data_IF_907144456102
#
_entry.id   IF_907144456102
#
_cell.length_a   1.000
_cell.length_b   1.000
_cell.length_c   1.000
_cell.angle_alpha   90.00
_cell.angle_beta   90.00
_cell.angle_gamma   90.00
#
_symmetry.space_group_name_H-M   'P 1'
#
loop_
_entity.id
_entity.type
_entity.pdbx_description
1 polymer ?
#
# COMPACT_ATOMS: atom_id res chain seq x y z
N UNK A 1 20.21 8.04 3.22
CA UNK A 1 20.53 8.03 1.60
C UNK A 1 19.40 9.17 1.00
N UNK A 2 19.73 9.91 -0.12
CA UNK A 2 18.99 10.94 -0.66
C UNK A 2 17.68 10.99 -1.36
N UNK A 3 16.73 11.50 -1.08
CA UNK A 3 15.53 11.27 -1.92
C UNK A 3 15.45 10.77 -3.46
N UNK A 4 15.25 10.10 -3.83
CA UNK A 4 15.20 9.72 -5.19
C UNK A 4 13.93 8.94 -5.41
N UNK A 5 13.16 9.72 -6.56
CA UNK A 5 11.67 9.87 -6.96
C UNK A 5 12.06 8.84 -8.19
N UNK A 6 11.39 7.83 -9.22
CA UNK A 6 11.63 7.25 -10.04
C UNK A 6 10.40 6.94 -10.70
N UNK A 7 10.29 7.34 -11.79
CA UNK A 7 8.80 6.77 -12.70
C UNK A 7 8.68 5.43 -12.85
N UNK A 8 7.74 4.35 -12.05
CA UNK A 8 7.33 3.11 -11.99
C UNK A 8 7.32 2.51 -13.52
N UNK A 9 6.86 3.17 -14.31
CA UNK A 9 6.55 2.70 -15.51
C UNK A 9 8.03 2.51 -16.14
N UNK A 10 9.11 3.41 -16.48
CA UNK A 10 10.29 3.50 -17.18
C UNK A 10 11.86 2.80 -16.31
N UNK A 11 11.13 2.52 -14.82
CA UNK A 11 12.47 2.01 -13.96
C UNK A 11 12.97 0.91 -14.31
N UNK A 12 13.96 0.53 -14.29
CA UNK A 12 14.84 -0.98 -14.76
C UNK A 12 14.96 -1.92 -13.29
N UNK A 13 14.12 -2.56 -13.17
CA UNK A 13 13.99 -3.80 -12.17
C UNK A 13 15.36 -4.85 -12.23
N UNK A 14 15.84 -5.19 -11.17
CA UNK A 14 16.92 -6.20 -10.56
C UNK A 14 16.60 -6.98 -9.69
N UNK A 15 17.62 -8.37 -9.91
CA UNK A 15 17.00 -8.95 -8.80
C UNK A 15 17.65 -8.88 -7.27
N UNK A 16 18.53 -7.54 -7.12
CA UNK A 16 18.87 -7.35 -5.83
C UNK A 16 17.79 -6.11 -5.23
N UNK A 17 17.26 -5.58 -6.12
CA UNK A 17 15.76 -4.69 -5.87
C UNK A 17 14.94 -5.84 -4.49
N UNK A 18 14.66 -5.07 -3.36
CA UNK A 18 13.44 -5.15 -2.64
C UNK A 18 12.54 -3.48 -2.48
N UNK A 19 11.28 -4.32 -2.88
CA UNK A 19 10.19 -3.23 -2.94
C UNK A 19 9.39 -3.71 -1.89
N UNK A 20 8.39 -2.77 -1.36
CA UNK A 20 7.27 -2.41 -0.22
C UNK A 20 6.27 -1.76 -1.31
N UNK A 21 5.39 -2.40 -2.07
CA UNK A 21 3.70 -1.35 -2.20
C UNK A 21 2.85 -1.47 -1.23
N UNK A 22 2.67 -0.13 -0.86
CA UNK A 22 1.55 0.81 -0.34
C UNK A 22 0.38 0.10 -0.89
N UNK A 23 -0.69 0.20 0.06
CA UNK A 23 -2.10 -0.32 0.25
C UNK A 23 -2.72 0.12 -0.52
N UNK A 24 -2.61 1.63 -1.54
CA UNK A 24 -3.43 2.70 -2.34
C UNK A 24 -2.79 1.67 -3.76
N UNK A 25 -0.92 0.77 -3.86
CA UNK A 25 -1.11 0.46 -4.75
C UNK A 25 -1.55 -1.04 -4.70
N UNK A 26 -2.03 -1.88 -3.79
CA UNK A 26 -2.54 -3.05 -4.06
C UNK A 26 -3.78 -2.73 -4.54
N UNK A 27 -4.74 -1.15 -4.19
CA UNK A 27 -6.27 -0.72 -4.62
C UNK A 27 -5.85 -1.26 -6.01
N UNK A 28 -5.09 -0.52 -6.93
CA UNK A 28 -4.86 -0.33 -8.04
C UNK A 28 -4.93 -1.68 -9.00
N UNK A 29 -4.05 -2.71 -7.90
CA UNK A 29 -3.95 -4.03 -8.77
C UNK A 29 -4.84 -5.00 -8.56
N UNK A 30 -5.40 -4.89 -7.71
CA UNK A 30 -6.65 -5.72 -6.81
C UNK A 30 -7.72 -5.13 -6.04
N UNK A 31 -7.71 -4.21 -6.43
CA UNK A 31 -9.03 -3.32 -5.89
C UNK A 31 -10.43 -3.22 -6.61
N UNK A 32 -11.55 -2.54 -6.49
CA UNK A 32 -12.84 -2.78 -7.45
C UNK A 32 -11.90 -1.93 -8.78
N UNK A 33 -12.81 -2.46 -9.54
CA UNK A 33 -12.51 -1.47 -11.18
C UNK A 33 -12.94 -0.24 -11.14
N UNK A 34 -14.42 -0.23 -10.52
CA UNK A 34 -14.99 1.19 -11.11
C UNK A 34 -14.74 2.55 -10.13
N UNK A 35 -13.45 2.08 -9.43
CA UNK A 35 -12.72 3.53 -8.80
C UNK A 35 -11.28 4.06 -9.28
N UNK A 36 -10.97 3.16 -10.02
CA UNK A 36 -9.71 3.13 -10.65
C UNK A 36 -9.26 3.83 -11.71
N UNK A 37 -8.18 4.83 -12.53
CA UNK A 37 -7.89 5.42 -13.88
C UNK A 37 -7.08 3.86 -13.97
N UNK A 38 -7.82 4.00 -15.24
CA UNK A 38 -7.43 2.94 -16.08
C UNK A 38 -5.82 2.26 -16.62
N UNK A 39 -5.48 4.14 -16.49
CA UNK A 39 -3.84 4.15 -16.73
C UNK A 39 -3.22 3.49 -15.84
N UNK A 40 -3.19 4.05 -14.56
CA UNK A 40 -2.62 3.62 -13.35
C UNK A 40 -2.49 2.47 -12.82
N UNK A 41 -3.84 2.35 -12.97
CA UNK A 41 -4.29 0.14 -12.75
C UNK A 41 -3.32 -0.58 -14.02
N UNK A 42 -2.99 -0.15 -15.41
CA UNK A 42 -1.91 -0.53 -16.42
C UNK A 42 -0.97 -0.70 -15.79
N UNK A 43 -0.42 0.83 -15.07
CA UNK A 43 1.07 1.30 -15.08
C UNK A 43 1.75 0.23 -13.86
N UNK A 44 1.05 0.12 -12.66
CA UNK A 44 1.53 -0.73 -11.31
C UNK A 44 0.75 -2.08 -11.76
N UNK A 45 0.00 -2.41 -12.17
CA UNK A 45 0.34 -4.05 -12.99
C UNK A 45 0.94 -4.04 -13.70
N UNK A 46 1.40 -4.00 -14.68
CA UNK A 46 2.86 -4.02 -15.31
C UNK A 46 3.94 -3.88 -14.88
N UNK A 47 4.19 -3.07 -13.53
CA UNK A 47 4.74 -2.83 -12.88
C UNK A 47 5.21 -4.18 -12.14
N UNK A 48 4.45 -4.35 -11.55
CA UNK A 48 3.80 -6.23 -10.54
C UNK A 48 4.64 -7.20 -11.29
N UNK A 49 4.35 -7.19 -12.93
CA UNK A 49 4.67 -8.17 -13.76
C UNK A 49 6.25 -8.12 -13.77
N UNK A 50 6.73 -7.05 -13.84
CA UNK A 50 8.37 -6.72 -14.75
C UNK A 50 9.21 -6.72 -13.20
N UNK A 51 8.71 -6.40 -11.57
CA UNK A 51 9.93 -6.71 -10.46
C UNK A 51 9.19 -8.39 -10.36
N UNK A 52 8.18 -8.85 -10.44
CA UNK A 52 8.06 -10.37 -10.81
C UNK A 52 9.12 -11.06 -11.47
N UNK A 53 9.44 -10.69 -13.11
CA UNK A 53 9.69 -11.07 -13.91
C UNK A 53 11.23 -10.88 -13.32
N UNK A 54 11.95 -10.02 -13.15
CA UNK A 54 13.11 -9.80 -12.47
C UNK A 54 13.68 -10.18 -11.01
N UNK A 55 12.53 -10.65 -10.89
CA UNK A 55 12.39 -11.56 -9.18
C UNK A 55 12.92 -11.08 -8.25
N UNK A 56 12.75 -9.71 -8.15
CA UNK A 56 13.10 -9.20 -7.21
C UNK A 56 12.35 -9.25 -5.42
N UNK A 57 12.73 -9.06 -4.76
CA UNK A 57 12.27 -9.03 -3.02
C UNK A 57 10.48 -8.39 -3.02
N UNK A 58 9.31 -8.71 -2.84
CA UNK A 58 8.33 -8.10 -2.67
C UNK A 58 7.94 -8.10 -1.21
N UNK A 59 8.04 -7.31 -0.43
CA UNK A 59 7.87 -7.22 1.14
C UNK A 59 6.50 -6.73 1.42
N UNK A 60 5.69 -7.84 2.49
CA UNK A 60 4.67 -7.40 2.68
C UNK A 60 4.36 -7.10 4.41
N UNK A 61 4.33 -6.12 4.69
CA UNK A 61 3.70 -5.05 6.07
C UNK A 61 2.38 -6.40 6.44
N UNK A 62 1.99 -6.18 7.95
CA UNK A 62 0.39 -6.50 8.29
C UNK A 62 -0.11 -4.99 8.39
N UNK A 63 0.63 -4.08 8.09
CA UNK A 63 -0.16 -2.65 8.23
C UNK A 63 -0.64 -2.59 6.97
N UNK A 64 0.16 -2.45 5.54
CA UNK A 64 -0.24 -2.05 4.53
C UNK A 64 -1.20 -3.93 4.11
N UNK A 65 -1.66 -4.75 4.32
CA UNK A 65 -2.44 -5.46 4.22
C UNK A 65 -3.93 -4.99 5.01
N UNK A 66 -3.40 -5.04 6.16
CA UNK A 66 -4.93 -4.50 7.14
C UNK A 66 -5.41 -3.09 6.30
N UNK A 67 -4.77 -2.19 5.87
CA UNK A 67 -5.04 -0.78 5.45
C UNK A 67 -5.59 -1.29 4.10
N UNK A 68 -5.38 -2.24 3.22
CA UNK A 68 -5.68 -2.90 1.66
C UNK A 68 -7.06 -3.46 2.26
N UNK A 69 -7.34 -3.99 3.41
CA UNK A 69 -8.53 -4.85 3.43
C UNK A 69 -9.43 -4.05 3.88
N UNK A 70 -9.05 -3.04 4.67
CA UNK A 70 -10.09 -1.69 5.04
C UNK A 70 -10.64 -0.98 3.97
N UNK A 71 -9.66 -0.23 3.46
CA UNK A 71 -10.16 0.30 1.93
C UNK A 71 -11.07 -0.16 1.14
N UNK A 72 -10.77 -1.52 0.35
CA UNK A 72 -11.74 -2.53 0.09
C UNK A 72 -13.40 -2.39 0.75
N UNK A 73 -13.01 -2.92 2.08
CA UNK A 73 -14.24 -2.81 2.57
C UNK A 73 -14.95 -1.41 2.58
N UNK A 74 -14.32 -0.75 2.67
CA UNK A 74 -15.18 0.73 2.74
C UNK A 74 -15.34 1.05 1.41
N UNK A 75 -15.04 0.73 0.66
CA UNK A 75 -15.40 0.93 -0.96
C UNK A 75 -16.31 0.40 -0.97
N UNK A 76 -16.76 -0.77 -0.77
CA UNK A 76 -18.24 -1.15 -0.84
C UNK A 76 -19.04 -0.66 -0.35
N UNK A 77 -19.35 -0.14 1.41
CA UNK A 77 -19.74 0.36 2.11
C UNK A 77 -19.98 1.54 1.50
N UNK A 78 -19.39 2.27 1.14
CA UNK A 78 -19.40 3.68 0.07
C UNK A 78 -20.31 3.76 -0.91
N UNK A 79 -20.20 2.54 -1.66
CA UNK A 79 -21.52 2.29 -2.88
C UNK A 79 -22.65 1.87 -2.41
N UNK A 80 -23.20 1.11 -1.21
CA UNK A 80 -24.31 1.06 -0.81
C UNK A 80 -25.60 2.11 -1.28
N UNK A 81 -26.33 1.70 -1.84
CA UNK A 81 -27.61 2.45 -1.91
C UNK A 81 -27.54 2.85 -0.57
N UNK A 82 -28.69 4.53 -0.54
CA UNK A 82 -28.52 5.04 0.69
C UNK A 82 -30.10 4.27 1.76
N UNK A 83 -30.60 3.42 1.20
CA UNK A 83 -32.14 2.91 1.45
C UNK A 83 -31.24 1.08 2.48
N UNK A 84 -30.06 0.82 1.77
CA UNK A 84 -29.57 -0.52 2.06
C UNK A 84 -28.24 -0.25 3.34
N UNK A 85 -27.73 1.19 3.26
CA UNK A 85 -26.22 1.21 3.83
C UNK A 85 -26.80 1.53 5.46
N UNK A 86 -25.90 0.72 6.39
CA UNK A 86 -26.00 1.31 7.29
C UNK A 86 -25.42 2.18 8.06
N UNK A 87 -25.76 2.90 9.04
CA UNK A 87 -25.65 4.21 9.57
C UNK A 87 -24.01 4.54 9.68
N UNK A 88 -23.20 3.38 9.91
CA UNK A 88 -21.89 3.27 10.15
C UNK A 88 -21.50 2.13 9.64
N UNK A 89 -20.12 2.03 9.70
CA UNK A 89 -19.41 1.05 8.90
C UNK A 89 -19.34 -0.12 9.36
N UNK A 90 -19.13 -0.20 11.08
CA UNK A 90 -19.08 -1.20 11.78
C UNK A 90 -20.29 -1.70 11.82
N UNK A 91 -21.46 -1.49 11.62
CA UNK A 91 -22.73 -2.47 11.53
C UNK A 91 -22.62 -2.84 9.92
N UNK A 92 -22.08 -2.50 8.68
CA UNK A 92 -22.13 -2.99 7.88
C UNK A 92 -21.07 -3.97 8.09
N UNK A 93 -19.48 -4.00 8.64
CA UNK A 93 -19.19 -4.82 8.85
C UNK A 93 -19.48 -6.18 9.56
N UNK A 94 -20.69 -6.11 10.73
CA UNK A 94 -21.21 -7.23 11.69
C UNK A 94 -22.52 -7.78 10.43
N UNK A 95 -22.64 -7.21 9.69
CA UNK A 95 -24.25 -7.85 8.57
C UNK A 95 -23.23 -9.21 8.20
N UNK A 96 -24.72 -9.87 7.44
CA UNK A 96 -24.32 -10.86 6.84
C UNK A 96 -24.41 -10.43 5.65
N UNK A 97 -24.80 -9.63 4.65
CA UNK A 97 -24.16 -8.61 3.98
C UNK A 97 -22.81 -8.26 2.95
N UNK A 98 -22.01 -8.34 4.58
CA UNK A 98 -20.80 -8.29 4.35
C UNK A 98 -19.91 -9.25 3.82
N UNK A 99 -20.32 -10.44 4.45
CA UNK A 99 -20.26 -12.07 4.30
C UNK A 99 -19.25 -12.15 2.91
N UNK A 100 -20.48 -11.86 1.51
CA UNK A 100 -19.52 -12.41 0.31
C UNK A 100 -18.49 -11.08 -0.02
N UNK A 101 -18.52 -10.04 0.75
CA UNK A 101 -17.42 -8.91 0.60
C UNK A 101 -16.22 -9.48 1.35
N UNK A 102 -16.30 -9.79 2.24
CA UNK A 102 -15.51 -10.04 2.77
C UNK A 102 -14.24 -11.58 2.53
N UNK A 103 -15.32 -12.77 2.26
CA UNK A 103 -14.69 -13.22 1.03
C UNK A 103 -14.12 -13.02 0.09
N UNK A 104 -14.50 -11.68 -0.76
CA UNK A 104 -14.29 -11.48 -2.15
C UNK A 104 -12.69 -10.74 -1.75
N UNK A 105 -12.44 -9.89 -0.39
CA UNK A 105 -11.41 -9.24 -0.22
C UNK A 105 -9.95 -10.41 0.57
N UNK A 106 -10.25 -11.64 1.25
CA UNK A 106 -9.84 -12.67 1.24
C UNK A 106 -9.22 -13.22 0.09
N UNK A 107 -9.51 -13.49 -0.85
CA UNK A 107 -9.28 -14.10 -1.92
C UNK A 107 -8.10 -12.96 -2.61
N UNK A 108 -8.67 -11.60 -2.63
CA UNK A 108 -7.49 -10.73 -3.37
C UNK A 108 -6.04 -10.80 -2.30
N UNK A 109 -6.46 -10.75 -1.02
CA UNK A 109 -5.74 -10.52 0.26
C UNK A 109 -4.40 -11.79 0.05
N UNK A 110 -4.84 -13.15 0.03
CA UNK A 110 -4.42 -14.30 -0.56
C UNK A 110 -3.34 -14.15 -1.98
N UNK A 111 -3.72 -14.04 -2.81
CA UNK A 111 -3.22 -13.29 -4.33
C UNK A 111 -1.77 -11.81 -3.71
N UNK A 112 -2.16 -11.67 -2.68
CA UNK A 112 -0.85 -10.18 -2.27
C UNK A 112 -0.23 -11.12 -2.12
N UNK A 113 -0.31 -12.02 -0.36
CA UNK A 113 0.19 -13.01 0.14
C UNK A 113 1.57 -13.90 -0.74
N UNK A 114 0.70 -14.81 -1.83
CA UNK A 114 1.16 -15.46 -2.18
C UNK A 114 2.65 -14.66 -3.75
N UNK A 115 2.70 -13.50 -3.59
CA UNK A 115 3.68 -12.81 -4.50
C UNK A 115 4.60 -11.99 -3.63
N UNK A 116 4.46 -12.01 -2.03
CA UNK A 116 4.99 -11.14 -1.09
C UNK A 116 5.54 -12.42 -0.12
N UNK A 117 6.95 -11.80 0.26
CA UNK A 117 7.11 -12.31 1.71
C UNK A 117 6.94 -11.15 2.60
N UNK A 118 6.26 -12.25 4.13
CA UNK A 118 6.45 -11.43 5.24
C UNK A 118 7.51 -10.58 5.72
N UNK A 119 7.30 -9.37 6.15
CA UNK A 119 8.13 -8.58 6.14
C UNK A 119 8.97 -8.77 8.07
N UNK A 120 9.95 -9.01 7.82
CA UNK A 120 10.95 -9.18 9.16
C UNK A 120 10.71 -7.55 10.17
N UNK A 121 9.85 -7.93 10.59
CA UNK A 121 9.75 -6.59 11.84
C UNK A 121 10.50 -6.60 12.82
N UNK A 122 11.67 -5.96 12.85
CA UNK A 122 12.23 -5.57 14.25
C UNK A 122 12.81 -4.09 14.68
N UNK A 123 11.92 -3.96 15.09
CA UNK A 123 11.89 -2.41 15.36
C UNK A 123 12.37 -2.55 17.02
N UNK A 124 13.64 -1.46 16.79
CA UNK A 124 14.12 -1.33 18.01
C UNK A 124 13.39 0.00 18.99
N UNK A 125 12.99 -0.15 20.05
CA UNK A 125 12.39 0.65 21.18
C UNK A 125 12.65 2.23 21.16
N UNK A 126 13.72 2.52 20.38
CA UNK A 126 14.27 3.82 20.23
C UNK A 126 14.04 4.22 18.78
N UNK A 127 13.81 3.26 17.65
CA UNK A 127 13.11 3.48 16.18
C UNK A 127 11.09 4.60 16.47
N UNK A 128 10.36 3.61 17.17
CA UNK A 128 9.43 3.62 17.82
C UNK A 128 9.30 4.75 18.61
N UNK A 129 9.80 5.27 19.14
CA UNK A 129 10.34 6.98 20.10
C UNK A 129 10.65 7.60 19.01
N UNK A 130 11.69 7.61 18.51
CA UNK A 130 11.62 8.83 17.07
C UNK A 130 10.04 8.75 16.48
N UNK A 131 9.62 7.77 15.55
CA UNK A 131 8.60 7.82 14.93
C UNK A 131 7.30 8.70 15.69
N UNK A 132 7.18 8.47 17.41
CA UNK A 132 6.18 8.94 18.10
C UNK A 132 6.00 10.57 18.76
N UNK A 133 7.83 10.66 18.55
CA UNK A 133 7.93 12.22 18.50
C UNK A 133 8.00 13.00 17.34
N UNK A 134 7.98 12.55 16.52
CA UNK A 134 7.54 13.24 14.90
C UNK A 134 6.23 13.15 14.68
N UNK A 135 5.25 12.21 15.03
CA UNK A 135 4.04 12.04 15.33
C UNK A 135 3.03 13.23 16.17
N UNK A 136 3.70 13.51 16.82
CA UNK A 136 3.17 14.36 18.32
C UNK A 136 3.14 16.15 17.16
N UNK A 137 4.04 16.29 16.54
CA UNK A 137 4.16 17.34 15.44
C UNK A 137 2.66 17.25 14.63
N UNK A 138 2.24 16.42 14.62
CA UNK A 138 0.69 16.82 14.38
C UNK A 138 0.26 16.40 12.92
N UNK A 139 1.70 16.37 11.72
CA UNK A 139 1.57 16.57 10.46
C UNK A 139 2.07 15.54 9.83
N UNK A 140 2.28 14.41 10.43
CA UNK A 140 2.52 13.03 9.80
C UNK A 140 1.00 11.54 9.93
N UNK A 141 1.09 10.71 9.02
CA UNK A 141 0.83 9.80 10.11
C UNK A 141 1.81 8.66 10.02
N UNK A 142 1.06 7.88 11.30
CA UNK A 142 2.07 6.94 12.35
C UNK A 142 2.45 5.65 11.43
N UNK A 143 1.26 5.15 10.37
CA UNK A 143 1.56 4.18 9.39
C UNK A 143 2.54 4.53 8.60
N UNK A 144 2.00 5.71 7.89
CA UNK A 144 3.34 6.04 7.14
C UNK A 144 4.61 5.88 7.45
N UNK A 145 5.06 6.59 8.92
CA UNK A 145 6.28 6.61 9.45
C UNK A 145 7.04 4.91 9.57
N UNK A 146 5.97 4.37 10.15
CA UNK A 146 6.22 3.11 10.45
C UNK A 146 6.45 2.18 8.77
N UNK A 147 6.10 2.31 7.65
CA UNK A 147 6.35 1.59 6.26
C UNK A 147 8.09 2.55 6.00
N UNK A 148 7.54 3.76 6.36
CA UNK A 148 8.90 4.37 5.69
C UNK A 148 10.22 4.02 6.84
N UNK A 149 10.20 3.61 7.78
CA UNK A 149 11.29 3.27 8.81
C UNK A 149 11.54 1.62 8.16
N UNK A 150 10.25 0.75 8.27
CA UNK A 150 10.38 -0.53 7.48
C UNK A 150 11.41 -0.46 6.49
N UNK A 151 10.85 0.55 5.21
CA UNK A 151 11.58 0.61 3.68
C UNK A 151 13.18 0.50 4.37
N UNK A 152 13.23 1.76 4.50
CA UNK A 152 15.03 2.14 5.44
C UNK A 152 15.82 0.98 5.97
N UNK A 153 15.03 0.40 6.99
CA UNK A 153 16.00 -0.70 7.84
C UNK A 153 16.50 -1.95 6.41
N UNK A 154 14.99 -2.05 5.93
CA UNK A 154 15.16 -3.39 5.19
C UNK A 154 15.84 -3.12 3.96
N UNK A 155 16.18 -1.99 3.19
CA UNK A 155 16.61 -1.17 2.30
C UNK A 155 15.59 -1.51 0.69
N UNK A 156 14.61 -1.29 1.09
CA UNK A 156 13.20 -1.39 -0.07
C UNK A 156 13.07 0.14 -0.37
N UNK A 157 13.06 0.08 -1.74
CA UNK A 157 11.60 0.84 -2.97
C UNK A 157 10.59 0.96 -2.53
N UNK A 158 10.20 2.09 -1.82
CA UNK A 158 8.33 2.53 -1.45
C UNK A 158 7.45 2.94 -3.21
N UNK A 159 6.63 1.39 -3.31
CA UNK A 159 6.00 2.08 -4.69
C UNK A 159 4.84 2.13 -3.89
N UNK A 160 4.56 3.71 -4.50
CA UNK A 160 3.03 4.57 -3.78
C UNK A 160 2.99 5.10 -4.49
N UNK A 161 1.59 5.78 -4.83
CA UNK A 161 1.01 6.83 -5.39
C UNK A 161 0.52 7.70 -4.59
N UNK A 162 0.76 7.75 -2.80
CA UNK A 162 0.46 8.79 -2.26
C UNK A 162 1.51 10.32 -2.03
N UNK A 163 1.26 11.41 -2.78
CA UNK A 163 2.03 12.55 -2.40
C UNK A 163 2.47 12.48 -1.10
N UNK A 164 1.64 12.15 -0.01
CA UNK A 164 2.30 12.38 1.51
C UNK A 164 3.50 11.76 1.66
N UNK A 165 4.00 11.05 1.30
CA UNK A 165 5.54 10.63 1.52
C UNK A 165 6.86 11.33 0.23
N UNK A 166 6.22 12.59 0.12
CA UNK A 166 7.41 13.86 -0.75
C UNK A 166 8.31 14.17 0.22
N UNK A 167 8.39 13.92 1.45
CA UNK A 167 8.99 14.32 2.53
C UNK A 167 9.81 13.74 3.06
N UNK A 168 10.04 12.28 2.75
CA UNK A 168 10.34 11.12 2.91
C UNK A 168 12.24 11.09 2.09
N UNK A 169 13.13 10.31 3.03
CA UNK A 169 14.41 10.06 2.72
C UNK A 169 14.41 8.82 2.24
N UNK A 170 13.64 8.11 1.09
CA UNK A 170 13.04 6.80 0.59
C UNK A 170 13.16 7.07 -0.68
N UNK A 171 14.10 5.92 -1.56
CA UNK A 171 13.76 5.56 -2.93
C UNK A 171 12.31 5.19 -3.06
N UNK A 172 11.53 6.44 -3.82
CA UNK A 172 9.95 6.06 -4.35
C UNK A 172 9.91 5.81 -5.84
N UNK A 173 9.15 4.76 -6.32
CA UNK A 173 8.45 4.06 -7.34
C UNK A 173 7.55 4.39 -7.47
N UNK A 174 6.62 5.79 -8.66
CA UNK A 174 5.47 5.93 -8.74
C UNK A 174 4.70 6.60 -9.93
N UNK A 175 4.02 6.29 -10.51
CA UNK A 175 2.82 6.37 -11.42
C UNK A 175 2.47 7.97 -11.09
N UNK A 176 2.68 8.62 -9.67
CA UNK A 176 1.76 9.88 -9.23
C UNK A 176 2.76 11.33 -10.26
N UNK A 177 2.24 12.07 -11.07
CA UNK A 177 2.79 12.92 -11.36
C UNK A 177 3.11 14.33 -10.16
N UNK A 178 2.11 14.34 -9.10
CA UNK A 178 2.90 15.48 -8.19
C UNK A 178 4.21 15.00 -7.59
N UNK A 179 4.42 13.43 -7.76
CA UNK A 179 6.07 13.40 -7.29
C UNK A 179 7.45 13.20 -7.97
N UNK A 180 6.61 13.22 -9.56
CA UNK A 180 7.53 13.10 -10.20
C UNK A 180 8.26 14.77 -10.59
N UNK A 181 7.50 15.61 -10.09
CA UNK A 181 7.77 17.25 -10.27
C UNK A 181 8.08 17.59 -9.29
#
# INVERSE_FOLDING_TARGET
>A
MTKQVYPIDTYHFSSHDGVLFDANIWMYIYGPPSHISSQYRYAYTSALRRIRGAKCRIVLDALVLSEFINAYARFFYNKLPSELKPGDFKLFRNSSSFKPVAEQIARRARKILDKSEPAKNQFASAEIISILSEYAGGEADFNDQVLAELCRVNNLKLVTHDADFSGTNLTILTANPKLLT
#
